data_IF_236644502322
#
_entry.id   IF_236644502322
#
_cell.length_a   1.000
_cell.length_b   1.000
_cell.length_c   1.000
_cell.angle_alpha   90.00
_cell.angle_beta   90.00
_cell.angle_gamma   90.00
#
_symmetry.space_group_name_H-M   'P 1'
#
loop_
_entity.id
_entity.type
_entity.pdbx_description
1 polymer ?
#
# COMPACT_ATOMS: atom_id res chain seq x y z
N UNK A 1 -19.35 5.79 -30.00
CA UNK A 1 -20.51 6.22 -28.94
C UNK A 1 -21.70 6.42 -29.26
N UNK A 2 -22.95 5.82 -28.52
CA UNK A 2 -24.47 5.65 -28.72
C UNK A 2 -25.15 7.15 -28.59
N UNK A 3 -25.74 7.54 -29.61
CA UNK A 3 -26.45 8.69 -29.28
C UNK A 3 -27.31 8.61 -27.47
N UNK A 4 -27.94 7.81 -27.19
CA UNK A 4 -27.91 7.58 -25.74
C UNK A 4 -27.13 7.64 -24.76
N UNK A 5 -25.79 7.39 -24.75
CA UNK A 5 -24.88 7.70 -24.05
C UNK A 5 -24.25 9.36 -23.97
N UNK A 6 -24.75 9.95 -25.28
CA UNK A 6 -24.43 11.28 -25.42
C UNK A 6 -25.44 12.02 -24.48
N UNK A 7 -26.57 11.92 -25.03
CA UNK A 7 -27.76 12.60 -24.34
C UNK A 7 -27.71 12.46 -22.77
N UNK A 8 -27.51 11.60 -22.69
CA UNK A 8 -27.41 10.73 -21.04
C UNK A 8 -26.07 11.90 -20.08
N UNK A 9 -25.42 11.79 -20.79
CA UNK A 9 -24.18 12.58 -20.10
C UNK A 9 -24.44 14.09 -20.34
N UNK A 10 -24.79 14.68 -21.35
CA UNK A 10 -24.99 16.42 -21.37
C UNK A 10 -25.81 16.53 -20.13
N UNK A 11 -27.45 15.78 -19.99
CA UNK A 11 -28.40 15.65 -18.81
C UNK A 11 -27.60 15.52 -17.82
N UNK A 12 -26.61 14.71 -17.14
CA UNK A 12 -25.90 14.92 -16.50
C UNK A 12 -24.87 15.61 -16.16
N UNK A 13 -24.39 16.72 -17.06
CA UNK A 13 -23.21 17.65 -17.25
C UNK A 13 -23.99 18.64 -16.35
N UNK A 14 -25.85 19.28 -17.02
CA UNK A 14 -26.30 20.05 -16.52
C UNK A 14 -26.31 19.95 -15.09
N UNK A 15 -27.07 18.96 -14.49
CA UNK A 15 -27.45 18.87 -13.07
C UNK A 15 -25.80 18.90 -12.07
N UNK A 16 -24.86 18.28 -12.78
CA UNK A 16 -23.68 18.68 -11.81
C UNK A 16 -23.03 20.27 -11.93
N UNK A 17 -23.54 20.96 -12.76
CA UNK A 17 -23.14 22.43 -13.03
C UNK A 17 -24.29 22.97 -12.35
N UNK A 18 -25.61 22.52 -12.08
CA UNK A 18 -26.20 23.49 -11.32
C UNK A 18 -26.07 23.23 -9.41
N UNK A 19 -25.29 22.60 -9.38
CA UNK A 19 -24.83 22.41 -8.38
C UNK A 19 -22.93 22.96 -8.11
N UNK A 20 -22.47 23.67 -9.08
CA UNK A 20 -21.33 24.00 -9.02
C UNK A 20 -20.08 23.32 -9.56
N UNK A 21 -20.47 22.00 -10.15
CA UNK A 21 -19.50 20.82 -10.23
C UNK A 21 -19.07 20.89 -11.72
N UNK A 22 -17.82 20.91 -12.37
CA UNK A 22 -17.40 20.59 -13.64
C UNK A 22 -17.06 18.98 -14.04
N UNK A 23 -17.96 18.22 -14.49
CA UNK A 23 -17.94 17.22 -15.01
C UNK A 23 -16.96 16.85 -15.70
N UNK A 24 -16.45 17.82 -16.57
CA UNK A 24 -15.16 17.45 -17.56
C UNK A 24 -14.23 17.61 -16.92
N UNK A 25 -13.56 18.47 -15.80
CA UNK A 25 -12.83 18.63 -14.81
C UNK A 25 -12.37 17.32 -14.34
N UNK A 26 -14.12 17.03 -13.34
CA UNK A 26 -13.73 15.50 -12.83
C UNK A 26 -12.74 14.23 -13.44
N UNK A 27 -13.23 14.37 -14.70
CA UNK A 27 -12.94 13.33 -15.24
C UNK A 27 -11.61 13.79 -15.50
N UNK A 28 -11.27 14.40 -16.22
CA UNK A 28 -9.27 15.05 -16.28
C UNK A 28 -8.56 14.83 -14.92
N UNK A 29 -9.46 15.11 -13.82
CA UNK A 29 -8.77 14.88 -12.67
C UNK A 29 -8.70 12.72 -11.90
N UNK A 30 -9.60 11.98 -12.29
CA UNK A 30 -9.97 11.00 -12.32
C UNK A 30 -8.94 10.09 -13.03
N UNK A 31 -8.62 10.35 -14.86
CA UNK A 31 -7.72 10.06 -15.35
C UNK A 31 -6.43 10.77 -14.96
N UNK A 32 -5.86 11.08 -13.94
CA UNK A 32 -4.62 11.16 -13.55
C UNK A 32 -4.37 10.55 -12.14
N UNK A 33 -5.43 9.52 -11.46
CA UNK A 33 -4.90 9.22 -10.33
C UNK A 33 -5.41 7.52 -10.25
N UNK A 34 -3.75 7.33 -10.40
CA UNK A 34 -3.46 5.80 -10.79
C UNK A 34 -4.42 4.51 -9.56
N UNK A 35 -4.88 3.19 -10.01
CA UNK A 35 -5.31 2.51 -9.37
C UNK A 35 -4.40 1.08 -9.30
N UNK A 36 -3.83 0.87 -8.13
CA UNK A 36 -2.65 -0.23 -8.40
C UNK A 36 -3.55 -1.92 -8.15
N UNK A 37 -3.33 -2.29 -8.89
CA UNK A 37 -4.28 -3.51 -9.23
C UNK A 37 -3.09 -4.37 -8.32
N UNK A 38 -4.16 -5.66 -7.95
CA UNK A 38 -2.99 -6.93 -6.84
C UNK A 38 -2.88 -7.91 -7.85
N UNK A 39 -1.61 -8.23 -7.74
CA UNK A 39 -1.83 -9.46 -9.17
C UNK A 39 -2.10 -10.86 -8.50
N UNK A 40 -2.09 -10.81 -7.14
CA UNK A 40 -2.35 -11.93 -6.68
C UNK A 40 -4.10 -12.69 -6.83
N UNK A 41 -4.91 -11.79 -6.92
CA UNK A 41 -5.40 -12.36 -7.87
C UNK A 41 -6.17 -13.16 -8.77
N UNK A 42 -4.99 -12.99 -9.37
CA UNK A 42 -5.01 -13.71 -11.19
C UNK A 42 -4.82 -15.47 -10.60
N UNK A 43 -4.17 -15.67 -9.56
CA UNK A 43 -3.51 -17.13 -9.09
C UNK A 43 -4.03 -17.33 -7.70
N UNK A 44 -4.69 -17.09 -7.07
CA UNK A 44 -5.12 -17.20 -5.89
C UNK A 44 -4.18 -17.15 -4.69
N UNK A 45 -3.06 -16.00 -4.76
CA UNK A 45 -1.98 -15.79 -3.76
C UNK A 45 -0.88 -17.15 -3.55
N UNK A 46 -0.78 -18.12 -4.75
CA UNK A 46 -0.31 -19.38 -4.98
C UNK A 46 1.17 -18.69 -5.13
N UNK A 47 1.79 -17.73 -5.87
CA UNK A 47 2.89 -17.20 -6.58
C UNK A 47 3.41 -18.00 -7.56
N UNK A 48 4.95 -18.05 -7.75
CA UNK A 48 5.89 -19.18 -8.87
C UNK A 48 6.49 -19.56 -7.89
N UNK A 49 7.25 -19.48 -6.84
CA UNK A 49 8.07 -19.81 -5.46
C UNK A 49 6.95 -21.22 -5.67
N UNK A 50 6.26 -21.97 -5.11
CA UNK A 50 5.94 -22.83 -4.63
C UNK A 50 4.01 -22.77 -5.25
N UNK A 51 3.74 -23.13 -6.60
CA UNK A 51 2.44 -22.78 -7.05
C UNK A 51 1.34 -23.40 -6.09
N UNK A 52 2.34 -25.13 -5.57
CA UNK A 52 1.54 -26.19 -5.15
C UNK A 52 1.16 -26.41 -3.35
N UNK A 53 2.29 -25.20 -3.16
CA UNK A 53 1.70 -24.78 -1.63
C UNK A 53 0.30 -24.47 -0.83
N UNK A 54 0.47 -24.57 0.35
CA UNK A 54 -1.28 -24.03 0.64
C UNK A 54 -0.56 -22.49 1.22
N UNK A 55 -2.33 -21.92 0.86
CA UNK A 55 -1.51 -20.72 1.80
C UNK A 55 -2.33 -20.70 3.09
N UNK A 56 -0.84 -19.80 3.65
CA UNK A 56 -1.45 -19.60 5.28
C UNK A 56 -0.95 -17.83 5.47
N UNK A 57 -0.20 -17.47 6.86
CA UNK A 57 -0.92 -16.39 7.75
C UNK A 57 -2.21 -16.11 7.88
N UNK A 58 -3.30 -16.93 7.72
CA UNK A 58 -4.37 -16.29 8.50
C UNK A 58 -5.36 -15.90 7.30
N UNK A 59 -4.76 -15.77 5.84
CA UNK A 59 -5.43 -15.05 4.64
C UNK A 59 -5.70 -16.18 4.07
N UNK A 60 -6.97 -16.24 2.71
CA UNK A 60 -7.46 -17.31 2.34
C UNK A 60 -8.20 -17.09 0.79
N UNK A 61 -7.71 -17.99 0.44
CA UNK A 61 -9.08 -17.82 -1.23
C UNK A 61 -9.68 -18.42 -1.10
N UNK A 62 -10.66 -18.06 -1.41
CA UNK A 62 -12.23 -19.35 -1.33
C UNK A 62 -12.85 -19.46 -2.75
N UNK A 63 -13.79 -20.19 -2.83
CA UNK A 63 -13.78 -21.18 -4.29
C UNK A 63 -13.18 -22.09 -4.88
N UNK A 64 -13.34 -22.54 -5.70
CA UNK A 64 -12.76 -23.73 -6.83
C UNK A 64 -13.41 -23.20 -8.93
N UNK A 65 -13.07 -21.94 -9.03
CA UNK A 65 -13.47 -21.36 -10.17
C UNK A 65 -12.09 -22.09 -10.48
N UNK A 66 -12.49 -22.82 -12.22
CA UNK A 66 -11.82 -22.76 -12.99
C UNK A 66 -10.70 -21.61 -13.65
N UNK A 67 -9.43 -22.07 -13.91
CA UNK A 67 -9.01 -20.63 -15.37
C UNK A 67 -8.10 -19.64 -14.55
N UNK A 68 -7.20 -19.76 -13.39
CA UNK A 68 -6.48 -18.94 -12.58
C UNK A 68 -5.11 -19.48 -13.22
N UNK A 69 -4.05 -18.15 -13.66
CA UNK A 69 -2.96 -18.32 -13.84
C UNK A 69 -1.90 -19.35 -12.92
N UNK A 70 -0.92 -19.93 -13.98
CA UNK A 70 -0.32 -20.96 -13.21
C UNK A 70 0.96 -20.74 -13.33
N UNK A 71 1.23 -19.30 -14.00
CA UNK A 71 3.01 -19.16 -14.53
C UNK A 71 2.52 -17.40 -14.71
N UNK A 72 3.60 -16.84 -14.55
CA UNK A 72 4.15 -15.32 -15.17
C UNK A 72 3.32 -14.60 -16.30
N UNK A 73 3.83 -15.99 -16.99
CA UNK A 73 3.11 -15.40 -18.88
C UNK A 73 1.04 -15.42 -18.76
N UNK A 74 0.82 -16.42 -18.43
CA UNK A 74 -0.41 -16.50 -17.93
C UNK A 74 -0.84 -15.61 -16.81
N UNK A 75 -0.31 -15.04 -16.06
CA UNK A 75 -0.97 -13.78 -15.11
C UNK A 75 -0.83 -12.50 -16.07
N UNK A 76 0.44 -12.32 -16.62
CA UNK A 76 0.23 -11.22 -17.53
C UNK A 76 -0.75 -11.11 -18.34
N UNK A 77 -0.99 -12.22 -19.26
CA UNK A 77 -1.93 -12.13 -20.28
C UNK A 77 -3.29 -11.77 -19.38
N UNK A 78 -3.95 -12.36 -18.09
CA UNK A 78 -5.04 -12.08 -17.36
C UNK A 78 -5.24 -10.79 -17.01
N UNK A 79 -4.22 -10.26 -16.77
CA UNK A 79 -3.90 -8.91 -16.10
C UNK A 79 -3.83 -7.64 -17.31
N UNK A 80 -3.47 -7.87 -18.47
CA UNK A 80 -3.53 -7.46 -20.12
C UNK A 80 -5.50 -7.16 -20.04
N UNK A 81 -5.65 -8.60 -19.97
CA UNK A 81 -7.48 -8.48 -20.59
C UNK A 81 -7.99 -8.01 -19.26
N UNK A 82 -8.09 -7.74 -18.62
CA UNK A 82 -8.49 -6.98 -17.04
C UNK A 82 -8.26 -5.32 -17.25
N UNK A 83 -7.31 -5.03 -17.62
CA UNK A 83 -6.69 -3.59 -17.60
C UNK A 83 -7.44 -2.78 -19.01
N UNK A 84 -7.61 -3.62 -20.20
CA UNK A 84 -8.61 -3.91 -21.42
C UNK A 84 -10.04 -2.98 -21.20
N UNK A 85 -10.03 -3.23 -19.71
CA UNK A 85 -11.98 -3.11 -19.48
C UNK A 85 -11.92 -2.78 -18.55
N UNK A 86 -10.72 -1.54 -17.68
CA UNK A 86 -10.76 -0.80 -17.03
C UNK A 86 -10.33 0.29 -17.65
N UNK A 87 -10.83 1.99 -17.50
CA UNK A 87 -10.48 3.28 -17.68
C UNK A 87 -9.11 3.28 -17.05
N UNK A 88 -8.96 4.53 -16.99
CA UNK A 88 -7.97 5.17 -16.47
C UNK A 88 -6.41 4.66 -16.00
N UNK A 89 -5.72 5.84 -15.32
CA UNK A 89 -4.17 5.47 -14.69
C UNK A 89 -4.16 4.09 -14.04
N UNK A 90 -3.46 3.53 -14.31
CA UNK A 90 -3.24 2.19 -13.38
C UNK A 90 -1.63 1.67 -13.11
N UNK A 91 -1.30 0.76 -11.68
CA UNK A 91 -0.56 0.67 -11.53
C UNK A 91 -0.84 -0.89 -11.37
N UNK A 92 0.87 -2.02 -11.29
CA UNK A 92 0.45 -3.27 -10.44
C UNK A 92 1.27 -3.54 -9.27
N UNK A 93 0.41 -3.93 -8.06
CA UNK A 93 1.53 -4.11 -7.00
C UNK A 93 1.84 -5.69 -6.85
N UNK A 94 2.98 -6.18 -7.14
CA UNK A 94 3.62 -7.28 -7.20
C UNK A 94 3.67 -8.31 -5.05
N UNK A 95 3.84 -8.95 -5.56
CA UNK A 95 4.60 -9.80 -3.84
C UNK A 95 5.63 -10.36 -4.40
N UNK A 96 6.70 -10.87 -3.72
CA UNK A 96 7.96 -11.01 -4.03
C UNK A 96 7.71 -12.78 -4.14
N UNK A 97 6.67 -13.46 -3.99
CA UNK A 97 6.36 -14.62 -4.67
C UNK A 97 5.96 -14.62 -6.44
N UNK A 98 6.36 -13.94 -6.59
CA UNK A 98 5.54 -13.43 -8.05
C UNK A 98 6.81 -13.27 -8.75
N UNK A 99 8.47 -13.44 -8.13
CA UNK A 99 9.55 -13.45 -8.95
C UNK A 99 9.44 -14.54 -10.33
N UNK A 100 10.68 -14.61 -11.23
CA UNK A 100 10.47 -15.47 -12.02
C UNK A 100 12.30 -16.01 -12.13
N UNK A 101 12.31 -17.16 -11.83
CA UNK A 101 13.47 -17.57 -11.84
C UNK A 101 13.09 -19.42 -12.32
N UNK A 102 14.65 -20.04 -12.83
CA UNK A 102 14.47 -20.78 -13.01
C UNK A 102 14.93 -22.31 -12.35
N UNK A 103 15.13 -21.55 -11.21
CA UNK A 103 15.93 -22.38 -9.99
C UNK A 103 15.06 -22.32 -9.06
N UNK A 104 14.72 -22.72 -7.90
CA UNK A 104 14.84 -21.92 -6.45
C UNK A 104 15.26 -21.15 -5.86
N UNK A 105 14.93 -19.58 -5.61
CA UNK A 105 15.56 -18.86 -4.91
C UNK A 105 14.49 -18.12 -4.06
N UNK A 106 15.92 -18.13 -2.65
CA UNK A 106 15.35 -18.18 -1.08
C UNK A 106 14.80 -16.84 -0.86
N UNK A 107 13.64 -16.77 -0.21
CA UNK A 107 13.46 -15.10 0.03
C UNK A 107 14.24 -14.39 0.81
N UNK A 108 15.06 -14.34 1.19
CA UNK A 108 16.53 -13.41 1.43
C UNK A 108 17.44 -13.17 0.41
N UNK A 109 17.33 -13.89 -0.44
CA UNK A 109 18.15 -14.03 -1.62
C UNK A 109 17.80 -13.21 -2.97
N UNK A 110 16.38 -13.07 -2.68
CA UNK A 110 15.95 -12.57 -3.93
C UNK A 110 16.39 -10.82 -4.27
N UNK A 111 16.72 -11.02 -5.58
CA UNK A 111 17.31 -10.11 -6.34
C UNK A 111 16.45 -9.27 -7.27
N UNK A 112 16.83 -8.17 -7.80
CA UNK A 112 15.82 -7.46 -9.33
C UNK A 112 15.97 -8.27 -10.24
N UNK A 113 17.13 -8.93 -10.67
CA UNK A 113 16.99 -9.60 -11.69
C UNK A 113 15.71 -10.69 -12.10
N UNK A 114 15.39 -11.60 -10.52
CA UNK A 114 13.89 -12.05 -10.54
C UNK A 114 12.54 -11.46 -10.90
N UNK A 115 12.47 -10.22 -11.62
CA UNK A 115 11.44 -9.15 -11.90
C UNK A 115 11.74 -8.64 -13.24
N UNK A 116 12.93 -8.53 -13.73
CA UNK A 116 12.99 -7.85 -15.07
C UNK A 116 11.90 -8.29 -15.80
N UNK A 117 11.75 -9.33 -16.11
CA UNK A 117 10.51 -9.58 -16.99
C UNK A 117 9.14 -8.63 -16.57
N UNK A 118 8.56 -8.49 -15.47
CA UNK A 118 7.92 -7.61 -14.57
C UNK A 118 8.17 -6.22 -15.65
N UNK A 119 9.48 -5.74 -15.03
CA UNK A 119 9.70 -4.39 -15.70
C UNK A 119 9.67 -3.85 -17.01
N UNK A 120 10.10 -5.13 -17.92
CA UNK A 120 10.16 -4.98 -19.17
C UNK A 120 8.37 -4.98 -19.48
N UNK A 121 7.63 -5.99 -18.92
CA UNK A 121 5.87 -5.77 -19.49
C UNK A 121 5.29 -4.37 -18.73
N UNK A 122 5.91 -3.69 -17.73
CA UNK A 122 5.32 -2.90 -16.75
C UNK A 122 5.71 -1.26 -18.20
N UNK A 123 7.05 -1.57 -18.44
CA UNK A 123 7.34 -0.36 -19.40
C UNK A 123 6.33 -0.77 -20.82
N UNK A 124 6.56 -1.76 -21.30
CA UNK A 124 5.44 -1.83 -22.41
C UNK A 124 4.14 -1.31 -22.50
N UNK A 125 3.58 -1.53 -20.94
CA UNK A 125 1.85 -0.76 -20.88
C UNK A 125 1.76 0.31 -19.97
N UNK A 126 2.63 1.20 -19.77
CA UNK A 126 3.18 2.56 -19.31
C UNK A 126 2.75 2.58 -17.73
N UNK A 127 3.03 1.26 -16.79
CA UNK A 127 2.28 0.90 -16.04
C UNK A 127 4.15 1.42 -14.45
N UNK A 128 3.24 1.61 -13.65
CA UNK A 128 4.20 1.89 -12.41
C UNK A 128 4.23 0.65 -11.49
N UNK A 129 5.20 -0.08 -10.75
CA UNK A 129 4.78 -1.26 -10.01
C UNK A 129 5.12 -0.71 -8.69
N UNK A 130 4.30 -1.24 -8.12
CA UNK A 130 4.17 -1.23 -6.57
C UNK A 130 4.85 -2.70 -5.66
N UNK A 131 5.16 -2.80 -4.37
CA UNK A 131 5.70 -4.43 -4.15
C UNK A 131 5.89 -4.67 -2.69
N UNK A 132 5.58 -5.75 -2.34
CA UNK A 132 5.47 -6.55 -0.98
C UNK A 132 6.24 -7.38 -0.83
N UNK A 133 7.25 -7.42 0.08
CA UNK A 133 7.85 -8.61 0.98
C UNK A 133 6.69 -9.94 1.35
N UNK A 134 7.09 -10.89 1.03
CA UNK A 134 5.52 -12.12 1.41
C UNK A 134 6.36 -12.80 2.35
N UNK A 135 5.71 -12.57 3.21
CA UNK A 135 6.20 -12.47 4.99
C UNK A 135 5.42 -13.80 5.24
N UNK A 136 4.62 -14.88 4.68
CA UNK A 136 3.98 -15.87 4.71
C UNK A 136 3.75 -16.64 4.15
N UNK A 137 3.51 -18.13 3.61
CA UNK A 137 3.28 -20.15 3.20
C UNK A 137 4.69 -19.91 3.03
N UNK A 138 5.23 -19.96 4.02
CA UNK A 138 7.04 -20.34 4.61
C UNK A 138 7.45 -20.90 5.54
N UNK A 139 8.10 -22.16 5.26
CA UNK A 139 8.29 -22.98 6.24
C UNK A 139 8.94 -21.99 7.61
N UNK A 140 9.73 -20.69 7.95
CA UNK A 140 10.01 -19.84 8.36
C UNK A 140 9.44 -18.83 8.86
N UNK A 141 7.62 -19.12 8.78
CA UNK A 141 6.89 -18.50 9.12
C UNK A 141 5.45 -19.56 9.83
N UNK A 142 5.94 -20.95 9.94
CA UNK A 142 5.03 -21.80 10.10
C UNK A 142 4.65 -21.43 11.45
N UNK A 143 5.61 -20.95 12.28
CA UNK A 143 5.18 -20.50 13.74
C UNK A 143 4.07 -19.83 14.25
N UNK A 144 3.69 -19.11 13.14
CA UNK A 144 2.56 -17.77 12.98
C UNK A 144 3.66 -16.19 13.63
N UNK A 145 4.71 -16.26 13.15
CA UNK A 145 5.91 -15.71 13.44
C UNK A 145 6.68 -15.30 12.37
N UNK A 146 7.80 -14.42 12.12
CA UNK A 146 8.47 -13.15 10.99
C UNK A 146 8.80 -12.26 11.63
N UNK A 147 9.11 -11.10 11.60
CA UNK A 147 9.91 -10.19 11.99
C UNK A 147 9.43 -10.33 13.44
N UNK A 148 9.44 -10.37 13.99
CA UNK A 148 8.69 -10.86 15.74
C UNK A 148 9.09 -11.72 15.80
N UNK A 149 9.45 -12.92 15.50
CA UNK A 149 9.96 -14.33 15.79
C UNK A 149 10.76 -14.05 17.22
N UNK A 150 10.52 -15.23 18.33
CA UNK A 150 11.39 -15.46 19.43
C UNK A 150 12.93 -15.50 18.67
N UNK A 151 13.08 -16.61 18.15
CA UNK A 151 14.21 -17.04 17.03
C UNK A 151 14.88 -16.10 16.64
N UNK A 152 16.33 -15.69 16.67
CA UNK A 152 16.98 -14.86 15.94
C UNK A 152 17.13 -15.28 14.84
N UNK A 153 18.11 -16.62 14.33
CA UNK A 153 17.55 -16.91 12.81
C UNK A 153 16.41 -16.50 11.94
N UNK A 154 15.71 -17.33 12.57
CA UNK A 154 14.13 -16.83 12.23
C UNK A 154 13.76 -15.63 12.05
N UNK A 155 13.94 -14.41 12.40
CA UNK A 155 13.67 -13.41 12.43
C UNK A 155 15.05 -12.80 11.40
N UNK A 156 16.06 -12.88 11.76
CA UNK A 156 17.08 -12.71 10.72
C UNK A 156 16.53 -12.52 8.85
N UNK A 157 15.98 -13.84 8.86
CA UNK A 157 15.86 -14.37 7.70
C UNK A 157 14.73 -13.17 7.02
N UNK A 158 14.00 -13.31 7.82
CA UNK A 158 12.51 -12.47 7.64
C UNK A 158 13.03 -10.33 6.95
N UNK A 159 14.25 -10.28 8.22
CA UNK A 159 14.63 -8.97 8.04
C UNK A 159 15.47 -8.67 7.18
N UNK A 160 16.14 -9.95 6.00
CA UNK A 160 17.02 -9.86 5.16
C UNK A 160 16.06 -10.07 3.49
N UNK A 161 14.84 -10.66 4.21
CA UNK A 161 13.77 -10.73 2.89
C UNK A 161 13.72 -9.03 2.43
N UNK A 162 13.33 -8.53 3.85
CA UNK A 162 12.61 -7.25 3.63
C UNK A 162 13.50 -6.08 3.05
N UNK A 163 14.75 -6.19 3.50
CA UNK A 163 15.94 -5.47 3.09
C UNK A 163 15.96 -5.66 1.41
N UNK A 164 15.75 -7.35 1.03
CA UNK A 164 16.12 -7.57 -0.35
C UNK A 164 14.69 -7.00 -1.20
N UNK A 165 13.56 -6.88 -0.54
CA UNK A 165 12.68 -6.17 -1.28
C UNK A 165 12.43 -5.26 -1.62
N UNK A 166 13.07 -4.17 -0.14
CA UNK A 166 13.23 -2.84 -0.45
C UNK A 166 14.45 -2.24 -1.66
N UNK A 167 15.14 -2.89 -2.05
CA UNK A 167 16.23 -2.97 -3.14
C UNK A 167 15.75 -3.36 -4.50
N UNK A 168 14.39 -4.30 -4.50
CA UNK A 168 13.82 -3.97 -5.49
C UNK A 168 12.79 -3.28 -6.21
N UNK A 169 12.15 -3.05 -4.92
CA UNK A 169 10.79 -1.74 -5.13
C UNK A 169 11.93 -0.41 -5.64
N UNK A 170 13.20 -0.51 -4.40
CA UNK A 170 13.72 1.23 -5.71
C UNK A 170 14.46 0.93 -6.73
N UNK A 171 14.57 -0.56 -7.05
CA UNK A 171 15.11 -0.68 -9.20
C UNK A 171 13.43 -0.39 -9.81
N UNK A 172 12.52 -0.61 -8.82
CA UNK A 172 11.32 -0.49 -10.18
C UNK A 172 11.38 1.01 -9.91
N UNK A 173 11.19 1.85 -9.07
CA UNK A 173 11.08 3.06 -9.31
C UNK A 173 12.01 4.30 -10.11
N UNK A 174 13.57 3.31 -9.95
CA UNK A 174 14.46 4.03 -10.89
C UNK A 174 14.46 3.43 -12.52
N UNK A 175 14.07 2.08 -12.77
CA UNK A 175 13.49 1.60 -14.16
C UNK A 175 11.95 2.39 -15.14
N UNK A 176 11.12 2.68 -14.24
CA UNK A 176 9.40 3.09 -14.40
C UNK A 176 9.56 4.62 -14.12
N UNK A 177 10.19 5.53 -13.11
CA UNK A 177 10.01 6.86 -13.41
C UNK A 177 9.09 7.38 -12.41
N UNK A 178 8.65 6.82 -11.65
CA UNK A 178 7.80 6.78 -10.56
C UNK A 178 8.70 6.10 -9.09
N UNK A 179 7.81 6.76 -8.08
CA UNK A 179 7.97 5.60 -7.23
C UNK A 179 7.21 4.55 -6.66
N UNK A 180 8.07 3.14 -6.43
CA UNK A 180 7.75 2.43 -6.04
C UNK A 180 7.23 2.10 -4.42
N UNK A 181 5.88 2.28 -3.82
CA UNK A 181 5.53 1.88 -3.30
C UNK A 181 5.39 0.55 -2.50
N UNK A 182 6.64 0.00 -1.47
CA UNK A 182 6.84 -0.94 -0.50
C UNK A 182 5.29 -1.53 0.54
N UNK A 183 5.05 -2.26 0.32
CA UNK A 183 4.17 -2.29 1.77
C UNK A 183 4.73 -3.51 2.47
N UNK A 184 4.81 -3.24 3.45
CA UNK A 184 5.35 -4.65 5.13
C UNK A 184 3.59 -4.94 5.32
N UNK A 185 3.85 -5.90 5.55
CA UNK A 185 2.67 -6.90 5.98
C UNK A 185 3.07 -8.32 6.41
N UNK A 186 2.86 -8.29 8.33
CA UNK A 186 3.53 -9.59 8.39
C UNK A 186 2.00 -10.31 9.20
N UNK A 187 2.17 -11.83 9.12
CA UNK A 187 0.63 -12.68 9.66
C UNK A 187 1.33 -12.51 11.62
N UNK A 188 1.98 -12.07 12.02
CA UNK A 188 2.56 -12.30 13.36
C UNK A 188 1.55 -12.26 14.03
N UNK A 189 1.06 -13.14 14.84
CA UNK A 189 0.01 -13.19 15.85
C UNK A 189 -0.13 -14.44 16.84
N UNK A 190 -0.91 -14.52 18.18
CA UNK A 190 -1.78 -15.76 18.17
C UNK A 190 -2.91 -15.90 17.76
N UNK A 191 -3.30 -17.30 17.67
CA UNK A 191 -4.79 -17.85 18.14
C UNK A 191 -5.56 -17.70 19.08
N UNK A 192 -5.17 -17.53 20.31
CA UNK A 192 -5.82 -17.59 21.39
C UNK A 192 -4.99 -17.07 22.74
N UNK A 193 -5.73 -16.64 23.43
CA UNK A 193 -4.99 -15.80 25.29
C UNK A 193 -3.56 -15.50 25.19
N UNK A 194 -3.24 -14.80 25.01
CA UNK A 194 -1.99 -14.21 24.76
C UNK A 194 -1.31 -13.37 26.09
N UNK A 195 -0.34 -13.87 26.69
CA UNK A 195 0.06 -13.75 28.01
C UNK A 195 1.05 -12.22 27.79
N UNK A 196 1.94 -12.23 27.07
CA UNK A 196 2.73 -10.89 26.83
C UNK A 196 2.38 -10.77 25.30
N UNK A 197 1.95 -9.55 25.72
CA UNK A 197 1.81 -8.82 24.10
C UNK A 197 2.92 -7.41 23.87
N UNK A 198 3.41 -7.67 25.06
CA UNK A 198 5.12 -6.67 24.89
C UNK A 198 5.97 -7.02 24.02
N UNK A 199 6.74 -7.89 24.31
CA UNK A 199 7.97 -8.71 23.63
C UNK A 199 7.92 -8.43 22.00
N UNK A 200 6.73 -9.48 21.95
CA UNK A 200 6.91 -9.70 20.42
C UNK A 200 7.07 -8.16 19.47
N UNK A 201 5.97 -7.17 20.48
CA UNK A 201 6.05 -5.96 19.35
C UNK A 201 6.98 -5.16 19.34
N UNK A 202 7.84 -5.23 20.67
CA UNK A 202 9.30 -4.45 21.07
C UNK A 202 10.50 -5.44 19.16
N UNK A 203 10.43 -6.89 19.18
CA UNK A 203 10.80 -7.25 18.46
C UNK A 203 10.60 -7.02 17.14
N UNK A 204 9.40 -6.81 17.22
CA UNK A 204 8.70 -6.33 15.04
C UNK A 204 9.21 -4.59 15.23
N UNK A 205 9.42 -3.97 16.24
CA UNK A 205 10.18 -2.67 16.28
C UNK A 205 12.07 -2.25 15.84
N UNK A 206 12.44 -3.31 16.62
CA UNK A 206 13.32 -3.30 16.27
C UNK A 206 13.84 -3.71 14.61
N UNK A 207 13.33 -4.90 14.62
CA UNK A 207 13.64 -5.43 13.14
C UNK A 207 12.90 -4.62 11.96
N UNK A 208 11.80 -3.93 12.48
CA UNK A 208 11.50 -3.07 11.50
C UNK A 208 13.08 -1.56 11.50
N UNK A 209 12.84 -1.29 12.29
CA UNK A 209 14.42 0.01 12.18
C UNK A 209 15.09 -0.87 11.43
N UNK A 210 16.23 -2.10 11.64
CA UNK A 210 16.66 -2.87 10.96
C UNK A 210 16.36 -2.52 9.75
N UNK A 211 15.13 -3.24 9.12
CA UNK A 211 14.56 -3.27 7.95
C UNK A 211 15.03 -1.77 6.84
N UNK A 212 14.51 -1.05 7.77
CA UNK A 212 14.38 0.61 7.07
C UNK A 212 15.63 1.67 7.44
N UNK A 213 17.25 0.75 7.39
CA UNK A 213 18.22 1.25 8.00
C UNK A 213 18.88 1.58 7.14
N UNK A 214 18.56 0.98 5.63
CA UNK A 214 19.41 1.33 4.39
C UNK A 214 18.53 2.29 4.08
N UNK A 215 19.04 3.55 3.48
CA UNK A 215 18.61 4.74 3.34
C UNK A 215 18.34 4.70 1.53
N UNK A 216 17.43 4.19 0.96
CA UNK A 216 17.13 4.46 -0.11
C UNK A 216 16.60 5.73 -0.82
N UNK A 217 16.30 6.37 -2.32
CA UNK A 217 16.23 7.18 -2.74
C UNK A 217 14.85 7.48 -2.77
N UNK A 218 14.09 8.54 -2.01
CA UNK A 218 12.53 8.40 -1.89
C UNK A 218 11.98 8.64 -3.48
N UNK A 219 12.56 9.51 -4.45
CA UNK A 219 12.27 9.39 -5.84
C UNK A 219 11.48 7.88 -6.57
N UNK A 220 12.47 6.57 -5.39
CA UNK A 220 12.20 5.55 -6.44
C UNK A 220 11.57 4.47 -5.78
N UNK A 221 11.68 5.11 -4.39
CA UNK A 221 11.22 4.12 -3.61
C UNK A 221 10.18 4.77 -2.16
N UNK A 222 9.38 3.92 -1.79
CA UNK A 222 8.68 4.68 -0.61
C UNK A 222 8.18 3.13 0.51
N UNK A 223 8.86 3.24 1.89
CA UNK A 223 8.24 2.38 2.78
C UNK A 223 6.54 2.22 3.16
N UNK A 224 5.78 1.53 2.91
CA UNK A 224 4.74 1.83 3.98
C UNK A 224 4.68 0.14 4.85
N UNK A 225 3.83 0.06 6.14
CA UNK A 225 3.61 -0.66 6.80
C UNK A 225 1.96 -1.07 7.78
N UNK A 226 2.21 -2.31 7.12
CA UNK A 226 0.18 -2.78 7.29
C UNK A 226 -0.20 -3.27 8.36
N UNK A 227 -1.29 -2.70 9.47
CA UNK A 227 -1.90 -3.17 10.03
C UNK A 227 -2.80 -4.49 9.65
N UNK A 228 -3.23 -5.60 11.00
CA UNK A 228 -4.52 -5.88 10.86
C UNK A 228 -4.87 -6.12 11.86
N UNK A 229 -6.31 -6.49 11.68
CA UNK A 229 -6.67 -6.66 13.33
C UNK A 229 -6.57 -8.11 13.82
N UNK A 230 -7.03 -9.08 13.24
CA UNK A 230 -6.55 -10.67 12.91
C UNK A 230 -6.74 -11.10 11.73
N UNK A 231 -6.34 -12.74 11.83
CA UNK A 231 -6.22 -13.16 10.94
C UNK A 231 -6.83 -14.76 11.62
N UNK A 232 -7.25 -15.45 10.11
CA UNK A 232 -7.14 -16.77 11.16
C UNK A 232 -6.29 -18.04 11.35
N UNK A 233 -6.27 -18.58 12.57
CA UNK A 233 -5.34 -19.06 12.74
C UNK A 233 -4.96 -17.85 14.10
N UNK A 234 -4.88 -16.20 14.18
CA UNK A 234 -4.39 -15.60 14.65
C UNK A 234 -4.87 -14.63 14.82
N UNK A 235 -6.29 -15.43 15.71
CA UNK A 235 -7.73 -14.30 16.18
C UNK A 235 -7.34 -13.21 17.26
N UNK A 236 -6.64 -13.89 18.23
CA UNK A 236 -6.82 -13.25 19.59
C UNK A 236 -5.43 -12.42 19.99
N UNK A 237 -5.09 -11.84 19.15
CA UNK A 237 -3.39 -10.92 19.15
C UNK A 237 -2.61 -10.83 17.81
N UNK A 238 -2.82 -9.82 17.11
CA UNK A 238 -1.93 -9.61 15.79
C UNK A 238 -0.90 -8.67 16.94
N UNK A 239 0.35 -8.28 16.37
CA UNK A 239 1.43 -7.76 16.65
C UNK A 239 1.59 -6.36 15.90
N UNK A 240 1.60 -6.98 14.93
CA UNK A 240 1.32 -5.13 14.14
C UNK A 240 -0.25 -4.71 14.18
N UNK A 241 -0.58 -4.40 15.53
CA UNK A 241 -2.00 -3.60 15.65
C UNK A 241 -1.95 -1.79 14.89
N UNK A 242 -3.01 -1.43 14.57
CA UNK A 242 -3.04 -0.52 14.00
C UNK A 242 -2.61 0.88 15.17
N UNK A 243 -2.62 0.91 16.11
CA UNK A 243 -2.18 1.81 17.23
C UNK A 243 -0.38 1.44 16.97
N UNK A 244 0.51 0.44 17.12
CA UNK A 244 1.49 -0.07 17.18
C UNK A 244 2.28 0.71 15.83
N UNK A 245 1.49 0.10 14.66
CA UNK A 245 2.02 0.92 13.11
C UNK A 245 2.16 2.45 13.03
N UNK A 246 1.05 2.83 13.58
CA UNK A 246 0.13 4.26 13.62
C UNK A 246 1.43 5.20 14.30
N UNK A 247 1.83 4.31 15.75
CA UNK A 247 2.53 5.39 16.50
C UNK A 247 4.38 5.27 15.34
N UNK A 248 4.47 3.81 15.20
CA UNK A 248 5.75 3.74 14.11
C UNK A 248 5.90 4.97 13.05
N UNK A 249 4.86 4.96 12.71
CA UNK A 249 4.87 6.02 11.17
C UNK A 249 4.82 7.79 12.01
N UNK A 250 4.97 7.63 12.65
CA UNK A 250 4.65 9.12 13.80
C UNK A 250 5.89 9.52 13.81
N UNK A 251 6.95 8.76 14.39
CA UNK A 251 8.07 8.58 14.90
C UNK A 251 9.68 9.03 13.46
N UNK A 252 9.56 10.14 13.63
CA UNK A 252 10.71 10.74 12.94
C UNK A 252 11.55 10.05 12.62
N UNK A 253 12.59 10.03 11.65
CA UNK A 253 14.12 9.30 12.39
C UNK A 253 14.87 9.93 13.19
N UNK A 254 14.28 11.42 13.36
CA UNK A 254 15.18 12.53 14.00
C UNK A 254 14.55 13.36 14.89
N UNK A 255 13.46 13.38 15.46
CA UNK A 255 12.45 13.80 16.24
C UNK A 255 11.45 14.98 15.83
N UNK A 256 11.25 15.17 14.60
CA UNK A 256 10.78 16.34 13.72
C UNK A 256 9.47 15.51 12.81
N UNK A 257 8.35 16.59 13.70
CA UNK A 257 6.69 16.40 13.05
C UNK A 257 6.11 15.48 12.07
N UNK A 258 5.55 14.40 11.83
CA UNK A 258 5.14 13.71 10.49
C UNK A 258 4.12 14.41 9.52
N UNK A 259 4.47 14.11 8.26
CA UNK A 259 2.91 14.07 7.14
C UNK A 259 2.81 12.92 6.99
N UNK A 260 1.01 13.02 6.97
CA UNK A 260 0.57 11.47 7.28
C UNK A 260 0.27 11.02 5.78
N UNK A 261 0.00 9.49 5.95
CA UNK A 261 -2.06 8.86 6.05
C UNK A 261 -2.47 7.88 6.82
N UNK A 262 -3.81 7.47 6.77
CA UNK A 262 -3.50 6.59 7.38
C UNK A 262 -5.24 5.68 7.05
N UNK A 263 -5.28 4.62 7.22
CA UNK A 263 -6.65 3.82 7.38
C UNK A 263 -6.81 2.87 8.89
N UNK A 264 -7.95 2.88 9.22
CA UNK A 264 -8.44 1.88 10.28
C UNK A 264 -9.40 1.37 10.28
N UNK A 265 -9.78 0.02 10.60
CA UNK A 265 -11.17 -0.49 10.61
C UNK A 265 -11.99 -0.96 12.02
N UNK A 266 -12.39 -0.74 12.71
CA UNK A 266 -13.31 -1.27 13.71
C UNK A 266 -14.63 -1.07 13.31
N UNK A 267 -15.38 -2.74 14.02
CA UNK A 267 -16.90 -2.50 13.35
C UNK A 267 -18.08 -1.42 13.71
N UNK A 268 -17.84 -0.60 14.94
CA UNK A 268 -18.66 0.51 14.68
C UNK A 268 -18.14 1.63 13.63
N UNK A 269 -17.24 1.56 12.93
CA UNK A 269 -16.64 2.84 11.95
C UNK A 269 -17.40 3.12 10.85
N UNK A 270 -18.77 2.46 10.25
CA UNK A 270 -19.35 1.99 9.26
C UNK A 270 -20.97 3.01 9.43
N UNK A 271 -20.99 4.09 10.37
CA UNK A 271 -22.02 4.90 10.31
C UNK A 271 -21.44 6.48 10.87
N UNK A 272 -20.29 6.60 10.91
CA UNK A 272 -19.82 7.97 11.58
C UNK A 272 -19.36 9.25 10.55
N UNK A 273 -18.23 8.50 9.83
CA UNK A 273 -17.71 9.12 9.10
C UNK A 273 -17.79 9.84 8.19
N UNK A 274 -19.06 10.57 7.78
CA UNK A 274 -19.33 11.63 6.74
C UNK A 274 -19.40 12.88 7.27
N UNK A 275 -18.90 13.04 8.93
CA UNK A 275 -19.44 14.86 9.00
C UNK A 275 -18.31 15.08 9.52
N UNK A 276 -16.85 14.73 9.53
CA UNK A 276 -15.80 15.25 10.09
C UNK A 276 -14.84 16.07 9.39
N UNK A 277 -15.06 15.73 7.67
CA UNK A 277 -13.72 16.25 7.23
C UNK A 277 -14.12 17.76 6.23
N UNK A 278 -15.47 18.16 7.03
CA UNK A 278 -16.06 19.24 6.56
C UNK A 278 -15.74 20.47 7.15
N UNK A 279 -15.35 20.54 8.15
CA UNK A 279 -15.06 21.35 9.16
C UNK A 279 -13.65 21.69 9.53
N UNK A 280 -12.64 21.32 8.72
CA UNK A 280 -11.42 22.07 9.24
C UNK A 280 -10.40 22.46 7.65
N UNK A 281 -11.02 22.71 7.31
CA UNK A 281 -10.70 23.09 5.53
C UNK A 281 -11.42 24.77 5.31
N UNK A 282 -12.03 25.12 6.20
CA UNK A 282 -12.98 26.34 6.09
C UNK A 282 -12.37 27.42 7.56
N UNK A 283 -11.35 27.01 8.14
CA UNK A 283 -11.10 28.12 9.20
C UNK A 283 -9.85 28.87 8.79
N UNK A 284 -9.27 28.36 7.75
CA UNK A 284 -7.82 28.98 7.24
C UNK A 284 -7.76 29.54 6.60
N UNK A 285 -8.92 30.19 5.56
CA UNK A 285 -8.93 31.01 4.25
C UNK A 285 -9.70 32.68 4.79
N UNK A 286 -9.84 33.03 6.43
CA UNK A 286 -10.48 34.45 6.48
C UNK A 286 -9.53 34.54 7.88
N UNK A 287 -8.15 34.77 7.68
CA UNK A 287 -7.65 36.21 8.23
C UNK A 287 -6.91 37.20 7.37
N UNK A 288 -7.55 38.33 6.74
CA UNK A 288 -6.96 39.01 6.30
C UNK A 288 -6.15 40.03 8.01
N UNK A 289 -4.77 40.51 7.49
CA UNK A 289 -4.31 40.94 8.64
C UNK A 289 -4.48 42.94 8.87
N UNK A 290 -5.34 43.41 10.02
CA UNK A 290 -6.25 44.43 10.30
C UNK A 290 -4.78 45.72 9.94
N UNK A 291 -5.41 46.21 8.89
CA UNK A 291 -4.81 47.49 8.47
C UNK A 291 -5.10 48.93 9.51
N UNK A 292 -3.67 49.47 9.41
CA UNK A 292 -4.02 50.54 10.36
C UNK A 292 -5.04 51.51 10.23
N UNK A 293 -6.07 51.74 11.40
CA UNK A 293 -7.09 53.03 11.17
C UNK A 293 -6.22 54.39 11.42
N UNK A 294 -6.41 55.09 10.13
CA UNK A 294 -5.90 56.18 10.21
C UNK A 294 -6.29 57.23 11.57
N UNK A 295 -5.12 57.96 11.68
CA UNK A 295 -5.05 59.52 12.70
C UNK A 295 -5.25 60.16 11.78
N UNK A 296 -6.85 61.52 12.60
CA UNK A 296 -7.50 62.46 11.88
C UNK A 296 -5.93 63.27 12.69
N UNK A 297 -5.94 64.53 11.43
CA UNK A 297 -5.07 65.54 11.77
C UNK A 297 -6.26 66.93 12.78
N UNK A 298 -6.15 66.90 13.91
CA UNK A 298 -6.18 67.68 15.05
C UNK A 298 -5.43 69.68 14.18
N UNK A 299 -6.31 70.39 13.70
CA UNK A 299 -5.77 71.10 13.58
C UNK A 299 -5.34 72.57 14.51
N UNK A 300 -4.23 72.89 14.68
CA UNK A 300 -4.66 74.60 14.64
C UNK A 300 -2.84 75.05 15.08
N UNK A 301 -2.63 76.23 14.86
CA UNK A 301 -1.94 77.80 14.92
C UNK A 301 -0.39 77.29 14.92
N UNK A 302 0.23 77.90 14.27
CA UNK A 302 1.60 78.66 14.00
C UNK A 302 1.83 79.23 12.32
#
# INVERSE_FOLDING_TARGET
>A
MTKQIEQAFELAKQRYADNGVDVEQAIRQLDSIPVSMHCWQGDDVRGFENPQGALTGGIQATGNYPGRARNASELRSDIDKAMSLIPGAKRLNLHAIYLESDKPVDRDAIEPAHFANWVAWAKEHNLGLDFNPSCFSHPMSADGFTLSHSDKTVRQFWIDHCKASRRISASFGEQLGTPSVMNIWVPDGMKDITVDRLAPRQRLMSALDEVISEKLNPQHHIDAVESKLFGIGAESYTVGSNEFLSWLRRQPPDGTMPGCRTFPSHRSDLRQNFRRDALCTASAAARQPPGALGQRPCGAAG
#
